data_IF_900560756494
#
_entry.id   IF_900560756494
#
_cell.length_a   1.000
_cell.length_b   1.000
_cell.length_c   1.000
_cell.angle_alpha   90.00
_cell.angle_beta   90.00
_cell.angle_gamma   90.00
#
_symmetry.space_group_name_H-M   'P 1'
#
loop_
_entity.id
_entity.type
_entity.pdbx_description
1 polymer ?
#
# COMPACT_ATOMS: atom_id res chain seq x y z
N UNK A 1 15.87 -17.45 22.68
CA UNK A 1 16.38 -19.15 22.70
C UNK A 1 15.53 -19.32 21.88
N UNK A 2 16.16 -20.16 20.88
CA UNK A 2 15.71 -21.20 19.46
C UNK A 2 15.46 -22.12 19.18
N UNK A 3 14.40 -22.11 19.85
CA UNK A 3 13.46 -23.69 19.89
C UNK A 3 12.81 -23.90 18.84
N UNK A 4 13.97 -24.70 18.07
CA UNK A 4 13.46 -25.09 16.60
C UNK A 4 12.11 -25.67 16.58
N UNK A 5 11.29 -26.74 17.50
CA UNK A 5 10.04 -26.68 17.37
C UNK A 5 8.74 -26.29 17.89
N UNK A 6 9.55 -25.22 19.04
CA UNK A 6 8.65 -24.07 18.70
C UNK A 6 8.59 -22.93 17.13
N UNK A 7 9.63 -22.56 16.67
CA UNK A 7 9.62 -21.83 15.55
C UNK A 7 8.98 -22.80 14.14
N UNK A 8 9.32 -24.49 14.49
CA UNK A 8 8.00 -25.03 13.00
C UNK A 8 6.72 -24.94 13.26
N UNK A 9 6.36 -25.14 14.78
CA UNK A 9 4.85 -25.17 15.51
C UNK A 9 4.28 -23.72 14.90
N UNK A 10 4.75 -23.04 15.11
CA UNK A 10 4.69 -21.56 14.80
C UNK A 10 4.27 -21.16 13.50
N UNK A 11 5.55 -21.27 12.58
CA UNK A 11 5.61 -21.66 11.18
C UNK A 11 3.96 -22.47 10.31
N UNK A 12 3.89 -23.45 10.98
CA UNK A 12 3.03 -24.51 10.45
C UNK A 12 1.84 -24.13 11.21
N UNK A 13 1.73 -23.52 11.87
CA UNK A 13 -0.15 -23.09 12.10
C UNK A 13 -0.32 -21.66 12.10
N UNK A 14 0.73 -20.61 11.85
CA UNK A 14 0.54 -19.20 10.76
C UNK A 14 0.16 -19.17 9.60
N UNK A 15 1.20 -19.97 8.74
CA UNK A 15 1.34 -20.14 7.96
C UNK A 15 0.17 -21.04 6.75
N UNK A 16 -0.68 -21.45 7.84
CA UNK A 16 -1.97 -21.74 7.07
C UNK A 16 -3.38 -21.43 7.54
N UNK A 17 -2.89 -20.04 8.94
CA UNK A 17 -4.13 -18.99 8.69
C UNK A 17 -4.48 -18.48 8.23
N UNK A 18 -5.55 -17.97 8.08
CA UNK A 18 -6.63 -16.84 7.08
C UNK A 18 -5.23 -15.46 7.16
N UNK A 19 -5.01 -15.33 7.88
CA UNK A 19 -4.75 -13.58 8.14
C UNK A 19 -2.97 -13.35 8.20
N UNK A 20 -2.41 -14.77 7.72
CA UNK A 20 -0.77 -15.39 7.44
C UNK A 20 -1.16 -15.13 5.48
N UNK A 21 -2.31 -15.39 5.25
CA UNK A 21 -1.94 -15.70 3.87
C UNK A 21 -2.95 -14.08 3.26
N UNK A 22 -3.34 -13.75 3.97
CA UNK A 22 -3.75 -12.20 3.46
C UNK A 22 -2.52 -11.19 3.21
N UNK A 23 -1.64 -11.12 4.24
CA UNK A 23 -0.88 -10.38 4.81
C UNK A 23 0.08 -11.15 3.30
N UNK A 24 0.42 -12.21 3.26
CA UNK A 24 1.47 -12.60 2.01
C UNK A 24 0.88 -12.10 0.74
N UNK A 25 -0.17 -12.06 0.40
CA UNK A 25 -0.66 -11.92 -0.69
C UNK A 25 -0.74 -10.61 -0.68
N UNK A 26 -0.73 -9.63 0.34
CA UNK A 26 -0.40 -7.69 0.40
C UNK A 26 0.55 -7.49 -0.17
N UNK A 27 1.64 -8.35 0.67
CA UNK A 27 2.98 -8.10 0.60
C UNK A 27 3.35 -8.22 -0.86
N UNK A 28 3.58 -9.47 -1.55
CA UNK A 28 3.26 -9.72 -2.99
C UNK A 28 2.72 -8.87 -3.73
N UNK A 29 1.85 -8.44 -3.68
CA UNK A 29 1.19 -7.41 -4.62
C UNK A 29 1.73 -6.00 -4.42
N UNK A 30 1.80 -5.96 -3.47
CA UNK A 30 3.06 -4.86 -3.28
C UNK A 30 4.39 -4.52 -3.97
N UNK A 31 4.88 -6.01 -3.71
CA UNK A 31 6.45 -5.77 -4.41
C UNK A 31 6.14 -5.96 -5.94
N UNK A 32 5.13 -6.72 -6.61
CA UNK A 32 4.69 -6.95 -7.85
C UNK A 32 4.28 -5.61 -8.49
N UNK A 33 3.86 -4.52 -7.75
CA UNK A 33 3.31 -3.56 -8.05
C UNK A 33 4.84 -2.74 -8.34
N UNK A 34 5.54 -2.42 -7.29
CA UNK A 34 7.02 -1.40 -7.06
C UNK A 34 7.59 -1.85 -8.64
N UNK A 35 8.36 -3.35 -9.11
CA UNK A 35 8.48 -3.94 -10.06
C UNK A 35 8.19 -3.37 -11.07
N UNK A 36 6.85 -3.59 -11.11
CA UNK A 36 6.33 -3.00 -12.42
C UNK A 36 6.48 -1.23 -13.08
N UNK A 37 6.63 -0.80 -12.19
CA UNK A 37 6.44 0.56 -11.64
C UNK A 37 8.21 1.13 -11.92
N UNK A 38 8.92 0.58 -11.51
CA UNK A 38 9.76 0.38 -11.68
C UNK A 38 10.85 0.11 -13.02
N UNK A 39 9.86 -1.27 -13.53
CA UNK A 39 10.28 -1.18 -15.33
C UNK A 39 9.65 -0.36 -15.88
N UNK A 40 8.87 0.38 -15.86
CA UNK A 40 8.21 1.39 -16.53
C UNK A 40 8.56 2.52 -16.56
N UNK A 41 9.88 2.70 -15.69
CA UNK A 41 10.53 3.93 -15.59
C UNK A 41 9.75 5.17 -14.64
N UNK A 42 8.45 4.39 -13.99
CA UNK A 42 7.33 5.90 -13.52
C UNK A 42 8.17 6.21 -12.52
N UNK A 43 7.94 7.43 -12.02
CA UNK A 43 9.17 8.42 -10.98
C UNK A 43 7.92 8.60 -10.02
N UNK A 44 7.03 7.53 -9.83
CA UNK A 44 5.70 7.68 -8.31
C UNK A 44 6.15 6.34 -7.82
N UNK A 45 5.62 6.25 -6.23
CA UNK A 45 6.01 4.92 -5.64
C UNK A 45 3.88 3.84 -5.73
N UNK A 46 4.17 2.97 -5.64
CA UNK A 46 2.81 2.41 -5.47
C UNK A 46 1.62 2.74 -4.68
N UNK A 47 2.20 3.57 -3.94
CA UNK A 47 1.34 4.35 -3.10
C UNK A 47 0.33 5.30 -3.67
N UNK A 48 1.70 6.25 -4.33
CA UNK A 48 1.12 7.62 -5.08
C UNK A 48 -0.31 6.93 -6.32
N UNK A 49 0.58 6.18 -6.85
CA UNK A 49 0.02 5.64 -8.11
C UNK A 49 -1.29 5.27 -7.51
N UNK A 50 -1.77 4.48 -6.26
CA UNK A 50 -2.86 4.29 -5.94
C UNK A 50 -3.74 5.15 -5.14
N UNK A 51 -3.13 6.21 -4.96
CA UNK A 51 -3.84 7.16 -4.36
C UNK A 51 -4.43 8.39 -5.77
N UNK A 52 -3.60 8.55 -6.65
CA UNK A 52 -3.53 8.62 -8.24
C UNK A 52 -5.31 8.74 -8.58
N UNK A 53 -4.82 7.09 -8.58
CA UNK A 53 -6.07 6.17 -9.18
C UNK A 53 -7.55 6.44 -8.56
N UNK A 54 -7.33 6.80 -6.77
CA UNK A 54 -8.57 6.82 -6.42
C UNK A 54 -9.34 8.35 -6.50
N UNK A 55 -7.94 9.47 -6.70
CA UNK A 55 -8.70 10.64 -7.18
C UNK A 55 -9.53 11.07 -8.38
N UNK A 56 -8.62 9.82 -9.34
CA UNK A 56 -9.34 9.94 -10.82
C UNK A 56 -10.68 9.50 -10.81
N UNK A 57 -10.91 8.19 -9.42
CA UNK A 57 -12.03 7.98 -9.91
C UNK A 57 -13.71 8.66 -9.53
N UNK A 58 -13.01 9.44 -9.33
CA UNK A 58 -14.29 10.73 -8.41
C UNK A 58 -13.96 12.13 -8.49
N UNK A 59 -14.90 12.85 -9.40
CA UNK A 59 -14.36 14.65 -8.92
C UNK A 59 -14.50 15.15 -8.07
N UNK A 60 -15.13 14.67 -7.01
CA UNK A 60 -15.31 14.99 -5.53
C UNK A 60 -14.66 14.17 -4.77
N UNK A 61 -13.62 14.36 -3.86
CA UNK A 61 -12.69 13.49 -3.09
C UNK A 61 -12.16 14.27 -2.16
N UNK A 62 -12.51 13.85 -0.63
CA UNK A 62 -11.80 14.93 0.40
C UNK A 62 -10.68 14.07 1.36
N UNK A 63 -10.24 14.31 1.85
CA UNK A 63 -8.80 13.77 2.55
C UNK A 63 -9.15 12.89 3.37
N UNK A 64 -10.48 12.99 4.06
CA UNK A 64 -10.79 11.97 5.14
C UNK A 64 -11.83 10.71 4.39
N UNK A 65 -12.34 10.90 2.65
CA UNK A 65 -12.75 9.41 2.05
C UNK A 65 -11.32 8.65 1.48
N UNK A 66 -10.30 9.62 1.24
CA UNK A 66 -8.91 9.02 0.58
C UNK A 66 -8.69 8.30 1.63
N UNK A 67 -8.26 8.81 3.22
CA UNK A 67 -7.93 7.59 4.02
C UNK A 67 -9.30 6.24 4.39
N UNK A 68 -10.36 7.28 4.11
CA UNK A 68 -10.99 5.74 4.54
C UNK A 68 -10.83 4.05 3.79
N UNK A 69 -10.92 4.77 2.32
CA UNK A 69 -10.69 3.53 0.91
C UNK A 69 -9.50 3.71 0.53
N UNK A 70 -8.05 4.35 1.27
CA UNK A 70 -6.75 3.67 1.13
C UNK A 70 -6.48 2.63 2.41
N UNK A 71 -7.35 3.01 3.30
CA UNK A 71 -6.30 2.47 4.78
C UNK A 71 -5.51 2.59 5.41
N UNK A 72 -5.43 4.42 5.44
CA UNK A 72 -4.23 5.28 5.78
C UNK A 72 -4.53 6.56 6.95
N UNK A 73 -3.90 6.19 7.82
CA UNK A 73 -3.98 7.78 8.65
C UNK A 73 -4.34 9.02 7.86
N UNK A 74 -4.94 10.13 8.22
CA UNK A 74 -4.86 11.51 7.76
C UNK A 74 -3.93 12.01 7.27
N UNK A 75 -2.66 12.04 8.43
CA UNK A 75 -1.44 12.58 8.40
C UNK A 75 -0.51 11.99 7.39
N UNK A 76 -0.93 10.42 6.94
CA UNK A 76 0.03 9.99 5.45
C UNK A 76 -0.35 10.59 4.08
N UNK A 77 -2.34 10.00 4.08
CA UNK A 77 -2.60 11.23 3.31
C UNK A 77 -2.52 12.11 2.64
N UNK A 78 -2.21 13.40 3.81
CA UNK A 78 -1.59 14.49 3.58
C UNK A 78 -0.63 14.17 2.68
N UNK A 79 0.60 13.35 3.48
CA UNK A 79 1.98 13.68 2.77
C UNK A 79 1.97 12.83 1.73
N UNK A 80 1.19 12.05 1.12
CA UNK A 80 1.36 11.60 -0.06
C UNK A 80 0.21 12.68 -0.86
N UNK A 81 -0.38 13.15 -0.70
CA UNK A 81 -1.14 14.69 -1.02
C UNK A 81 -0.23 15.50 -1.76
N UNK A 82 0.87 15.88 -0.54
CA UNK A 82 1.40 17.11 -0.52
C UNK A 82 3.16 16.76 -1.49
N UNK A 83 3.32 15.25 -1.97
CA UNK A 83 4.46 14.61 -2.49
C UNK A 83 3.50 14.83 -4.53
N UNK A 84 2.44 14.37 -4.41
CA UNK A 84 1.97 14.46 -5.28
C UNK A 84 1.75 15.79 -6.24
N UNK A 85 1.69 16.80 -5.27
CA UNK A 85 1.37 17.97 -5.46
C UNK A 85 2.62 18.72 -6.11
N UNK A 86 3.55 18.42 -5.45
CA UNK A 86 4.73 19.11 -5.83
C UNK A 86 5.24 18.28 -7.01
N UNK A 87 5.34 17.14 -7.44
CA UNK A 87 5.64 16.43 -8.73
C UNK A 87 4.52 17.05 -9.94
N UNK A 88 3.47 18.20 -9.49
CA UNK A 88 2.76 18.49 -10.55
C UNK A 88 1.90 17.62 -11.24
N UNK A 89 1.10 16.43 -10.32
CA UNK A 89 0.59 15.41 -10.71
C UNK A 89 -0.99 16.00 -10.21
N UNK A 90 -1.07 16.50 -9.11
CA UNK A 90 -2.27 16.42 -8.78
C UNK A 90 -2.50 18.61 -8.43
N UNK A 91 -3.71 18.88 -8.38
CA UNK A 91 -3.68 20.12 -7.88
C UNK A 91 -4.97 20.73 -6.80
N UNK A 92 -4.63 21.41 -5.73
CA UNK A 92 -6.28 20.90 -4.76
C UNK A 92 -6.41 22.77 -4.75
#
# INVERSE_FOLDING_TARGET
MGNKDFEENFFNCYARSLPYLIEKASVYIRLRGSLLLNELNADITLEQFITLDAISSSSDVCQRDLAKVLLKDRSNVTRILNILEQKGLITR
#
